data_IF_891919553786
#
_entry.id   IF_891919553786
#
_cell.length_a   1.000
_cell.length_b   1.000
_cell.length_c   1.000
_cell.angle_alpha   90.00
_cell.angle_beta   90.00
_cell.angle_gamma   90.00
#
_symmetry.space_group_name_H-M   'P 1'
#
loop_
_entity.id
_entity.type
_entity.pdbx_description
1 polymer ?
#
# COMPACT_ATOMS: atom_id res chain seq x y z
N UNK A 1 3.13 -8.56 -22.52
CA UNK A 1 2.88 -7.51 -21.82
C UNK A 1 2.56 -8.01 -20.62
N UNK A 2 3.52 -7.36 -19.30
CA UNK A 2 2.89 -7.36 -17.95
C UNK A 2 3.02 -5.76 -17.52
N UNK A 3 1.69 -5.33 -16.54
CA UNK A 3 1.12 -4.25 -16.04
C UNK A 3 1.84 -4.77 -14.68
N UNK A 4 2.25 -3.50 -14.09
CA UNK A 4 2.42 -3.17 -12.39
C UNK A 4 0.93 -2.51 -12.71
N UNK A 5 0.74 -2.76 -11.07
CA UNK A 5 -0.19 -1.53 -9.88
C UNK A 5 0.34 0.20 -9.80
N UNK A 6 -0.42 0.64 -9.34
CA UNK A 6 -0.68 2.06 -9.38
C UNK A 6 -0.13 2.56 -7.82
N UNK A 7 -0.34 3.56 -7.53
CA UNK A 7 0.12 4.35 -6.28
C UNK A 7 -0.70 3.29 -5.04
N UNK A 8 -0.07 3.65 -3.88
CA UNK A 8 -0.78 3.18 -2.94
C UNK A 8 -0.79 3.92 -2.32
N UNK A 9 0.10 4.71 -1.90
CA UNK A 9 0.25 6.12 -0.86
C UNK A 9 -1.36 6.66 -1.20
N UNK A 10 -1.36 7.18 -2.57
CA UNK A 10 -2.39 8.23 -2.83
C UNK A 10 -3.82 7.61 -2.48
N UNK A 11 -4.06 5.96 -2.97
CA UNK A 11 -5.07 4.91 -2.74
C UNK A 11 -5.25 5.29 -0.88
N UNK A 12 -4.81 5.20 -0.49
CA UNK A 12 -4.44 5.18 1.45
C UNK A 12 -4.88 6.16 1.65
N UNK A 13 -4.15 8.02 1.16
CA UNK A 13 -4.97 8.81 1.65
C UNK A 13 -6.76 9.62 1.05
N UNK A 14 -6.90 8.71 0.02
CA UNK A 14 -8.56 8.66 -0.10
C UNK A 14 -9.41 8.06 0.78
N UNK A 15 -8.33 6.92 1.35
CA UNK A 15 -9.05 5.99 2.04
C UNK A 15 -9.04 6.33 3.79
N UNK A 16 -8.36 7.48 3.98
CA UNK A 16 -8.19 8.19 5.14
C UNK A 16 -6.92 8.16 6.04
N UNK A 17 -6.01 7.22 5.57
CA UNK A 17 -4.63 7.98 5.75
C UNK A 17 -4.23 9.54 6.09
N UNK A 18 -3.71 9.50 7.27
CA UNK A 18 -3.25 10.70 8.05
C UNK A 18 -2.17 11.78 7.14
N UNK A 19 -1.96 12.66 6.96
CA UNK A 19 -0.87 13.27 6.63
C UNK A 19 0.58 13.00 7.97
N UNK A 20 1.50 12.63 7.38
CA UNK A 20 2.50 12.16 8.04
C UNK A 20 2.59 10.65 8.87
N UNK A 21 1.12 10.27 8.43
CA UNK A 21 1.32 8.57 8.82
C UNK A 21 1.59 7.68 7.65
N UNK A 22 2.61 6.69 8.51
CA UNK A 22 3.25 5.69 7.41
C UNK A 22 2.58 4.79 7.32
N UNK A 23 2.03 4.76 5.56
CA UNK A 23 1.44 3.63 5.19
C UNK A 23 1.82 2.03 5.71
N UNK A 24 3.02 1.91 5.83
CA UNK A 24 3.31 0.44 5.95
C UNK A 24 3.21 0.29 7.89
N UNK A 25 2.26 0.97 8.54
CA UNK A 25 2.11 0.53 9.83
C UNK A 25 0.22 -0.14 8.93
N UNK A 26 -0.19 0.09 8.34
CA UNK A 26 -1.52 -0.02 7.95
C UNK A 26 -1.65 -1.62 7.36
N UNK A 27 -0.11 -2.54 7.01
CA UNK A 27 -0.19 -3.95 7.10
C UNK A 27 -0.15 -4.56 8.46
N UNK A 28 -0.88 -3.89 9.65
CA UNK A 28 -1.18 -4.53 10.79
C UNK A 28 -2.18 -4.35 11.48
N UNK A 29 -2.37 -2.89 11.22
CA UNK A 29 -3.80 -1.93 12.06
C UNK A 29 -4.63 -2.35 11.27
N UNK A 30 -4.58 -2.64 9.76
CA UNK A 30 -5.77 -2.30 8.29
C UNK A 30 -5.53 -3.41 7.26
N UNK A 31 -5.12 -4.58 7.78
CA UNK A 31 -4.91 -5.74 6.80
C UNK A 31 -5.86 -5.93 5.64
N UNK A 32 -6.64 -5.93 5.95
CA UNK A 32 -7.99 -5.89 4.97
C UNK A 32 -8.03 -4.73 4.13
N UNK A 33 -7.81 -3.77 4.21
CA UNK A 33 -7.33 -2.14 3.78
C UNK A 33 -6.65 -2.91 2.29
N UNK A 34 -5.23 -3.05 3.09
CA UNK A 34 -4.08 -3.57 2.22
C UNK A 34 -4.22 -4.33 1.02
N UNK A 35 -4.88 -5.69 1.95
CA UNK A 35 -5.05 -7.17 0.63
C UNK A 35 -6.46 -6.60 -0.30
N UNK A 36 -7.35 -5.91 0.11
CA UNK A 36 -8.41 -5.27 -0.70
C UNK A 36 -7.96 -4.13 -1.26
N UNK A 37 -7.16 -3.37 -1.63
CA UNK A 37 -6.09 -2.32 -2.38
C UNK A 37 -5.41 -3.41 -3.72
N UNK A 38 -4.70 -4.41 -3.18
CA UNK A 38 -4.30 -5.59 -3.87
C UNK A 38 -5.22 -6.07 -4.90
N UNK A 39 -6.13 -6.84 -4.46
CA UNK A 39 -7.28 -7.42 -5.11
C UNK A 39 -7.85 -6.75 -6.13
N UNK A 40 -7.68 -4.94 -5.60
CA UNK A 40 -8.32 -4.12 -6.78
C UNK A 40 -7.46 -3.61 -8.25
N UNK A 41 -6.29 -3.61 -7.63
CA UNK A 41 -5.33 -3.28 -8.86
C UNK A 41 -5.22 -5.06 -10.03
N UNK A 42 -5.21 -5.93 -9.10
CA UNK A 42 -5.50 -7.35 -9.62
C UNK A 42 -6.82 -7.15 -10.99
N UNK A 43 -8.01 -7.10 -10.07
CA UNK A 43 -9.23 -6.66 -10.95
C UNK A 43 -9.01 -5.60 -12.08
N UNK A 44 -8.55 -4.28 -11.92
CA UNK A 44 -7.92 -3.85 -12.99
C UNK A 44 -6.97 -4.30 -13.92
N UNK A 45 -5.98 -5.53 -13.76
CA UNK A 45 -5.86 -5.87 -14.96
C UNK A 45 -3.90 -5.57 -14.50
N UNK A 46 -3.82 -5.44 -13.61
CA UNK A 46 -2.24 -5.79 -12.76
C UNK A 46 -2.32 -6.72 -12.57
N UNK A 47 -0.78 -7.40 -13.70
CA UNK A 47 0.00 -8.53 -12.80
C UNK A 47 0.70 -8.59 -11.88
N UNK A 48 1.55 -7.44 -11.20
CA UNK A 48 2.22 -7.58 -10.58
C UNK A 48 2.21 -6.27 -9.61
N UNK A 49 2.05 -6.59 -8.61
CA UNK A 49 2.13 -5.51 -7.29
C UNK A 49 2.93 -5.43 -6.81
N UNK A 50 2.99 -4.04 -6.03
CA UNK A 50 3.93 -3.59 -5.24
C UNK A 50 3.58 -4.25 -3.37
N UNK A 51 4.43 -4.68 -2.77
CA UNK A 51 4.01 -4.78 -1.42
C UNK A 51 4.36 -3.19 -0.67
N UNK A 52 3.56 -3.02 0.47
CA UNK A 52 3.02 -1.66 1.01
C UNK A 52 4.40 -1.69 1.95
N UNK A 53 5.76 -1.54 1.44
CA UNK A 53 6.83 -1.86 2.25
C UNK A 53 7.94 -0.64 1.99
N UNK A 54 7.73 0.57 0.85
CA UNK A 54 8.23 1.27 0.72
C UNK A 54 9.10 1.68 1.37
N UNK A 55 8.53 2.45 2.48
CA UNK A 55 9.30 3.18 3.87
C UNK A 55 9.60 2.65 4.50
N UNK A 56 9.51 0.82 4.51
CA UNK A 56 9.77 0.07 6.17
C UNK A 56 11.20 -0.23 5.85
N UNK A 57 12.07 0.95 6.25
CA UNK A 57 13.29 0.55 6.64
C UNK A 57 13.99 0.95 7.71
N UNK A 58 14.66 0.71 8.50
CA UNK A 58 15.06 1.54 10.10
C UNK A 58 15.32 2.53 10.33
N UNK A 59 15.82 3.26 9.20
CA UNK A 59 15.85 4.54 9.49
C UNK A 59 14.39 6.04 9.40
N UNK A 60 13.96 5.07 8.62
CA UNK A 60 12.51 5.58 8.50
C UNK A 60 11.14 4.85 9.50
N UNK A 61 11.59 3.49 9.94
CA UNK A 61 10.68 2.73 10.50
C UNK A 61 11.66 2.97 12.01
N UNK A 62 11.61 3.65 13.15
CA UNK A 62 12.26 3.42 14.17
C UNK A 62 11.54 2.45 15.00
N UNK A 63 12.46 1.53 15.89
CA UNK A 63 11.43 0.39 16.97
C UNK A 63 10.29 1.66 17.87
#
# INVERSE_FOLDING_TARGET
MLFFDGATGSVLQARGLLPGELPERWNVTHPDEITGLHYAYFRAGANIVKTNTFGAFSTKFPA
#
